data_IF_767084018780
#
_entry.id   IF_767084018780
#
_cell.length_a   1.000
_cell.length_b   1.000
_cell.length_c   1.000
_cell.angle_alpha   90.00
_cell.angle_beta   90.00
_cell.angle_gamma   90.00
#
_symmetry.space_group_name_H-M   'P 1'
#
loop_
_entity.id
_entity.type
_entity.pdbx_description
1 polymer ?
#
# COMPACT_ATOMS: atom_id res chain seq x y z
N UNK A 1 -0.49 0.77 -6.93
CA UNK A 1 -0.46 -0.74 -6.80
C UNK A 1 -1.84 -0.89 -5.61
N UNK A 2 -2.64 -1.76 -5.63
CA UNK A 2 -3.78 -2.26 -4.82
C UNK A 2 -4.98 -1.26 -5.23
N UNK A 3 -5.75 -1.30 -4.53
CA UNK A 3 -6.01 -2.57 -3.07
C UNK A 3 -6.03 -3.41 -3.95
N UNK A 4 -6.59 -4.99 -3.18
CA UNK A 4 -6.91 -5.82 -3.29
C UNK A 4 -6.02 -6.70 -2.38
N UNK A 5 -6.13 -8.60 -2.95
CA UNK A 5 -5.57 -9.31 -2.50
C UNK A 5 -4.03 -9.53 -2.68
N UNK A 6 -3.14 -9.23 -1.96
CA UNK A 6 -1.97 -9.35 -2.46
C UNK A 6 -1.69 -10.64 -3.53
N UNK A 7 -1.97 -11.27 -2.87
CA UNK A 7 -1.36 -12.27 -3.73
C UNK A 7 -1.94 -13.37 -4.69
N UNK A 8 -2.88 -12.75 -5.48
CA UNK A 8 -3.74 -12.95 -6.71
C UNK A 8 -3.65 -11.56 -7.12
N UNK A 9 -3.48 -10.79 -6.76
CA UNK A 9 -3.29 -9.55 -7.37
C UNK A 9 -2.44 -8.41 -7.85
N UNK A 10 -1.76 -7.86 -6.51
CA UNK A 10 -0.88 -7.58 -6.63
C UNK A 10 0.67 -8.59 -6.73
N UNK A 11 1.54 -9.28 -6.29
CA UNK A 11 2.63 -9.78 -6.55
C UNK A 11 3.04 -10.79 -7.99
N UNK A 12 1.66 -11.04 -8.63
CA UNK A 12 1.87 -11.62 -9.61
C UNK A 12 2.20 -10.51 -10.32
N UNK A 13 2.25 -9.18 -10.44
CA UNK A 13 2.50 -8.34 -11.67
C UNK A 13 4.07 -7.90 -11.05
N UNK A 14 4.88 -8.71 -10.14
CA UNK A 14 5.49 -7.96 -9.12
C UNK A 14 6.54 -9.50 -10.14
N UNK A 15 5.95 -10.40 -9.98
CA UNK A 15 6.74 -12.22 -10.74
C UNK A 15 7.18 -11.88 -11.94
N UNK A 16 6.29 -11.35 -12.66
CA UNK A 16 6.54 -11.31 -14.62
C UNK A 16 8.15 -10.35 -14.56
N UNK A 17 9.07 -10.47 -15.03
CA UNK A 17 10.26 -10.01 -14.73
C UNK A 17 10.10 -8.64 -15.78
N UNK A 18 9.79 -8.93 -17.19
CA UNK A 18 9.45 -7.80 -17.71
C UNK A 18 8.88 -6.39 -16.77
N UNK A 19 7.26 -6.72 -16.23
CA UNK A 19 6.33 -6.04 -15.71
C UNK A 19 7.58 -5.24 -14.59
N UNK A 20 7.81 -5.99 -13.78
CA UNK A 20 8.78 -5.80 -12.39
C UNK A 20 9.97 -4.52 -12.94
N UNK A 21 10.48 -4.73 -14.22
CA UNK A 21 11.66 -4.35 -14.61
C UNK A 21 11.22 -3.13 -15.18
N UNK A 22 9.51 -2.71 -15.52
CA UNK A 22 9.05 -1.66 -16.04
C UNK A 22 8.97 -0.80 -15.09
N UNK A 23 8.64 -1.38 -13.91
CA UNK A 23 8.08 -0.33 -12.79
C UNK A 23 9.33 0.47 -12.15
N UNK A 24 10.20 -0.66 -12.02
CA UNK A 24 11.20 0.07 -11.34
C UNK A 24 12.33 0.81 -12.62
N UNK A 25 12.55 0.94 -13.60
CA UNK A 25 12.68 1.57 -14.97
C UNK A 25 11.80 3.43 -14.73
N UNK A 26 10.67 3.63 -14.61
CA UNK A 26 9.86 3.76 -14.50
C UNK A 26 9.98 5.50 -13.62
N UNK A 27 10.04 6.12 -14.31
CA UNK A 27 10.49 7.53 -13.65
C UNK A 27 8.77 8.12 -12.86
N UNK A 28 7.80 7.28 -12.72
CA UNK A 28 6.29 7.42 -12.52
C UNK A 28 6.47 7.64 -10.61
N UNK A 29 5.89 8.06 -10.21
CA UNK A 29 5.45 8.06 -8.76
C UNK A 29 4.57 6.84 -8.47
N UNK A 30 4.85 5.60 -7.81
CA UNK A 30 4.76 4.65 -7.24
C UNK A 30 4.26 4.78 -5.94
N UNK A 31 2.62 4.40 -5.80
CA UNK A 31 2.00 4.87 -4.51
C UNK A 31 1.16 3.30 -4.43
N UNK A 32 1.40 2.79 -3.31
CA UNK A 32 0.94 1.70 -2.76
C UNK A 32 -0.27 1.82 -2.01
N UNK A 33 -1.64 1.47 -2.46
CA UNK A 33 -2.67 1.58 -1.58
C UNK A 33 -2.90 -0.01 -0.46
N UNK A 34 -2.65 0.73 0.72
CA UNK A 34 -2.75 -0.40 1.55
C UNK A 34 -4.44 -1.18 2.00
N UNK A 35 -4.75 -2.33 2.03
CA UNK A 35 -6.03 -3.05 2.55
C UNK A 35 -6.81 -2.37 3.90
N UNK A 36 -8.01 -2.57 3.77
CA UNK A 36 -8.75 -2.28 5.35
C UNK A 36 -9.04 -2.94 5.86
N UNK A 37 -8.93 -4.65 5.57
CA UNK A 37 -9.03 -5.57 6.46
C UNK A 37 -8.00 -6.36 6.41
N UNK A 38 -7.75 -5.82 8.32
CA UNK A 38 -6.55 -6.35 8.87
C UNK A 38 -7.53 -7.49 10.09
N UNK A 39 -8.58 -8.64 9.37
CA UNK A 39 -8.91 -8.96 10.16
C UNK A 39 -8.70 -11.09 9.74
N UNK A 40 -8.49 -11.33 10.99
CA UNK A 40 -7.64 -12.90 11.18
C UNK A 40 -8.87 -14.10 10.96
N UNK A 41 -10.33 -13.07 10.39
CA UNK A 41 -11.70 -14.17 10.64
C UNK A 41 -12.56 -14.24 9.11
N UNK A 42 -11.71 -14.91 8.36
CA UNK A 42 -13.00 -15.62 7.20
C UNK A 42 -11.72 -16.82 6.31
N UNK A 43 -12.10 -18.15 7.15
CA UNK A 43 -11.62 -19.30 6.76
C UNK A 43 -12.17 -19.48 5.31
N UNK A 44 -11.03 -18.90 4.60
CA UNK A 44 -11.27 -19.36 2.67
C UNK A 44 -11.06 -18.24 1.88
N UNK A 45 -10.35 -17.43 1.91
CA UNK A 45 -9.99 -16.52 1.50
C UNK A 45 -8.38 -16.23 2.00
N UNK A 46 -7.56 -16.94 1.06
CA UNK A 46 -6.30 -16.94 1.27
C UNK A 46 -5.59 -15.40 1.50
N UNK A 47 -5.19 -14.93 3.01
CA UNK A 47 -4.90 -14.37 3.56
C UNK A 47 -5.44 -12.79 3.66
N UNK A 48 -6.64 -12.71 4.00
CA UNK A 48 -7.03 -11.20 3.75
C UNK A 48 -6.74 -11.09 5.51
N UNK A 49 -5.70 -11.20 5.90
CA UNK A 49 -5.20 -11.14 7.02
C UNK A 49 -3.95 -10.89 7.42
N UNK A 50 -2.74 -10.08 6.70
CA UNK A 50 -1.59 -9.36 6.84
C UNK A 50 -1.47 -7.91 7.23
N UNK A 51 -1.08 -7.85 8.67
CA UNK A 51 -0.89 -5.93 8.84
C UNK A 51 -0.41 -5.60 7.74
N UNK A 52 -0.63 -3.96 7.84
CA UNK A 52 0.24 -3.11 7.06
C UNK A 52 1.93 -3.45 6.66
N UNK A 53 2.15 -3.36 7.59
CA UNK A 53 3.99 -4.23 7.95
C UNK A 53 4.13 -5.28 6.87
N UNK A 54 3.51 -6.47 7.60
CA UNK A 54 3.54 -8.07 6.58
C UNK A 54 3.35 -7.27 5.02
N UNK A 55 1.93 -6.32 4.62
CA UNK A 55 2.25 -6.19 3.48
C UNK A 55 3.32 -5.46 2.44
N UNK A 56 4.13 -4.59 3.54
CA UNK A 56 5.44 -3.56 2.83
C UNK A 56 6.49 -5.01 3.32
N UNK A 57 6.72 -5.59 4.16
CA UNK A 57 7.63 -6.99 3.79
C UNK A 57 7.62 -7.75 2.87
N UNK A 58 5.99 -8.48 2.58
CA UNK A 58 5.70 -9.13 1.27
C UNK A 58 6.31 -8.21 -0.10
N UNK A 59 5.88 -7.20 -0.52
CA UNK A 59 6.68 -5.89 -1.41
C UNK A 59 7.97 -5.80 -1.67
N UNK A 60 8.98 -5.72 -0.59
CA UNK A 60 10.26 -5.62 -0.30
C UNK A 60 10.52 -7.37 -0.79
N UNK A 61 10.53 -8.39 0.14
CA UNK A 61 10.77 -9.65 -0.59
C UNK A 61 10.81 -9.95 -2.28
N UNK A 62 9.77 -9.74 -2.46
CA UNK A 62 9.49 -9.76 -4.04
C UNK A 62 10.03 -8.93 -5.25
N UNK A 63 10.09 -7.54 -4.74
CA UNK A 63 10.85 -6.59 -5.60
C UNK A 63 11.32 -5.66 -4.79
N UNK A 64 12.89 -5.86 -4.18
CA UNK A 64 13.58 -5.14 -3.58
C UNK A 64 14.38 -3.90 -4.05
N UNK A 65 14.38 -4.32 -5.70
CA UNK A 65 15.38 -2.81 -6.24
C UNK A 65 14.11 -1.79 -6.93
N UNK A 66 12.69 -2.12 -6.26
CA UNK A 66 11.43 -1.33 -6.67
C UNK A 66 11.19 -0.33 -5.80
N UNK A 67 11.83 0.80 -5.62
CA UNK A 67 11.16 1.54 -4.96
C UNK A 67 9.49 2.32 -4.74
N UNK A 68 9.37 1.99 -3.65
CA UNK A 68 8.03 2.94 -3.42
C UNK A 68 7.70 4.43 -2.97
N UNK A 69 7.69 5.10 -3.60
CA UNK A 69 7.07 6.96 -3.33
C UNK A 69 6.27 6.72 -1.63
N UNK A 70 5.45 6.59 -1.76
CA UNK A 70 4.33 6.27 -0.80
C UNK A 70 3.65 5.56 -0.07
N UNK A 71 3.39 4.69 0.71
CA UNK A 71 2.60 3.96 1.41
C UNK A 71 1.27 4.37 2.02
N UNK A 72 0.66 4.54 1.36
CA UNK A 72 -1.27 5.22 1.57
C UNK A 72 -2.48 3.97 2.75
N UNK A 73 -2.09 4.41 3.94
CA UNK A 73 -2.53 3.80 4.73
C UNK A 73 -3.91 4.38 5.63
N UNK A 74 -5.24 3.75 5.62
CA UNK A 74 -6.19 3.91 6.58
C UNK A 74 -5.96 4.20 8.29
N UNK A 75 -6.34 5.04 9.15
CA UNK A 75 -5.71 5.21 10.25
C UNK A 75 -6.67 3.89 11.15
N UNK A 76 -7.38 3.54 10.78
CA UNK A 76 -7.88 2.20 11.35
C UNK A 76 -7.27 0.90 11.20
N UNK A 77 -6.45 1.07 10.64
CA UNK A 77 -5.76 -0.39 10.42
C UNK A 77 -4.09 -0.13 11.11
N UNK A 78 -3.68 0.86 11.48
CA UNK A 78 -2.65 1.14 11.92
C UNK A 78 -2.31 0.87 13.39
N UNK A 79 -1.87 -0.11 13.48
CA UNK A 79 -1.11 -0.60 15.18
C UNK A 79 -0.08 0.17 15.80
N UNK A 80 0.79 0.50 15.15
CA UNK A 80 2.26 1.11 15.63
C UNK A 80 2.86 2.17 14.64
N UNK A 81 2.18 3.49 14.65
CA UNK A 81 2.36 4.64 13.59
C UNK A 81 3.71 4.59 13.86
N UNK A 82 4.89 4.51 14.65
CA UNK A 82 6.24 4.89 14.38
C UNK A 82 7.18 3.33 14.25
N UNK A 83 6.52 2.38 14.02
CA UNK A 83 6.59 1.21 13.28
C UNK A 83 6.56 1.34 12.06
N UNK A 84 5.07 1.26 11.52
CA UNK A 84 5.18 1.47 10.19
C UNK A 84 5.47 2.52 9.21
N UNK A 85 6.21 3.97 10.04
CA UNK A 85 6.45 4.91 9.41
C UNK A 85 8.04 4.32 9.41
N UNK A 86 8.98 3.95 10.13
CA UNK A 86 10.26 3.39 10.08
C UNK A 86 10.53 2.17 9.11
N UNK A 87 9.37 1.57 8.44
CA UNK A 87 9.84 0.16 7.61
C UNK A 87 9.38 0.73 6.33
N UNK A 88 8.60 2.09 6.08
CA UNK A 88 8.70 1.93 4.85
C UNK A 88 9.38 3.09 4.42
N UNK A 89 10.27 3.54 5.34
CA UNK A 89 11.41 4.58 4.99
C UNK A 89 12.66 3.39 5.00
N UNK A 90 12.44 2.52 5.50
CA UNK A 90 13.91 1.42 5.32
C UNK A 90 13.34 1.00 3.68
N UNK A 91 12.42 1.01 3.30
CA UNK A 91 12.08 0.58 2.04
C UNK A 91 12.14 1.98 1.14
N UNK A 92 12.46 3.06 1.07
CA UNK A 92 12.93 3.99 0.54
C UNK A 92 11.58 4.96 0.04
N UNK A 93 10.55 4.55 0.96
CA UNK A 93 9.24 5.59 0.80
C UNK A 93 8.63 6.29 2.14
N UNK A 94 7.53 6.77 1.97
CA UNK A 94 7.41 7.71 3.07
C UNK A 94 5.58 7.32 3.39
N UNK A 95 5.17 6.87 4.63
CA UNK A 95 4.26 6.45 5.16
C UNK A 95 2.76 7.70 5.45
N UNK A 96 1.97 7.63 4.15
CA UNK A 96 0.55 8.61 4.64
C UNK A 96 -0.49 7.54 5.22
N UNK A 97 -0.65 8.73 6.20
CA UNK A 97 -1.94 8.13 6.96
C UNK A 97 -3.31 8.98 6.45
N UNK A 98 -4.60 8.31 6.27
CA UNK A 98 -5.01 9.24 4.98
C UNK A 98 -6.91 8.34 5.68
N UNK A 99 -7.86 8.85 6.19
CA UNK A 99 -9.32 8.24 6.26
C UNK A 99 -9.11 7.92 4.81
N UNK A 100 -9.42 7.42 4.46
CA UNK A 100 -9.89 6.46 3.16
C UNK A 100 -10.99 5.37 3.17
N UNK A 101 -11.62 5.36 4.17
CA UNK A 101 -12.59 4.68 4.34
C UNK A 101 -14.10 4.73 3.70
N UNK A 102 -15.01 4.01 3.67
CA UNK A 102 -16.20 4.26 3.52
C UNK A 102 -17.19 4.73 4.22
N UNK A 103 -17.15 4.09 5.65
CA UNK A 103 -17.69 3.96 7.22
C UNK A 103 -16.95 3.52 7.93
N UNK A 104 -17.24 3.55 9.69
CA UNK A 104 -16.37 2.28 10.15
C UNK A 104 -16.72 1.63 10.23
N UNK A 105 -15.69 0.53 9.79
CA UNK A 105 -15.92 -0.99 10.38
C UNK A 105 -16.10 -1.55 8.64
N UNK A 106 -15.88 -0.89 7.74
CA UNK A 106 -16.50 -0.90 6.36
C UNK A 106 -15.05 -1.51 5.81
N UNK A 107 -14.89 -2.76 4.87
CA UNK A 107 -14.10 -3.10 4.47
C UNK A 107 -13.68 -2.54 2.54
N UNK A 108 -15.04 -1.49 2.84
CA UNK A 108 -14.26 -0.49 1.47
C UNK A 108 -13.97 0.74 1.68
N UNK A 109 -12.73 0.80 0.66
CA UNK A 109 -12.49 2.73 0.43
C UNK A 109 -13.76 2.95 -0.41
N UNK A 110 -13.89 4.57 0.61
CA UNK A 110 -14.13 5.77 -0.50
C UNK A 110 -13.36 6.05 -1.25
N UNK A 111 -13.77 5.89 -2.53
CA UNK A 111 -13.62 6.80 -3.82
C UNK A 111 -13.03 8.29 -4.18
N UNK A 112 -14.09 8.81 -2.91
CA UNK A 112 -13.89 10.78 -2.95
C UNK A 112 -12.50 10.64 -2.22
N UNK A 113 -12.61 10.14 -0.77
CA UNK A 113 -11.56 10.14 0.15
C UNK A 113 -10.30 9.94 -0.55
N UNK A 114 -10.06 8.54 -1.07
CA UNK A 114 -8.83 8.03 -1.73
C UNK A 114 -8.69 8.98 -3.04
N UNK A 115 -9.56 9.38 -3.92
CA UNK A 115 -8.95 10.52 -4.92
C UNK A 115 -8.29 12.07 -4.05
N UNK A 116 -9.10 12.21 -2.73
CA UNK A 116 -8.49 13.31 -2.46
C UNK A 116 -7.18 13.63 -1.75
N UNK A 117 -7.00 12.41 -1.15
CA UNK A 117 -5.72 11.91 -0.57
C UNK A 117 -4.76 11.65 -1.79
N UNK A 118 -5.05 11.14 -2.69
CA UNK A 118 -3.94 10.98 -3.90
C UNK A 118 -4.00 12.21 -5.05
N UNK A 119 -4.64 13.19 -4.90
CA UNK A 119 -4.44 14.57 -5.22
C UNK A 119 -3.64 15.15 -3.98
N UNK A 120 -3.44 15.15 -2.92
CA UNK A 120 -3.09 15.62 -2.00
C UNK A 120 -1.43 15.16 -2.01
N UNK A 121 -1.13 14.03 -2.11
CA UNK A 121 -0.11 13.64 -2.34
C UNK A 121 0.90 14.05 -3.67
N UNK A 122 -0.11 13.99 -4.53
CA UNK A 122 0.99 14.46 -6.03
C UNK A 122 0.97 15.68 -5.61
N UNK A 123 0.02 16.78 -5.47
CA UNK A 123 0.15 18.61 -4.90
C UNK A 123 1.65 18.37 -3.99
N UNK A 124 1.59 17.78 -2.85
CA UNK A 124 2.72 18.31 -2.32
C UNK A 124 4.14 18.07 -2.54
N UNK A 125 4.23 16.88 -3.69
CA UNK A 125 5.35 16.56 -4.28
C UNK A 125 6.00 17.57 -5.53
N UNK A 126 4.98 18.47 -5.35
CA UNK A 126 4.99 19.80 -6.72
C UNK A 126 5.79 21.38 -6.06
N UNK A 127 5.99 21.02 -4.79
CA UNK A 127 6.58 22.33 -4.16
C UNK A 127 7.35 21.85 -3.31
N UNK A 128 8.47 20.55 -3.56
CA UNK A 128 9.41 20.76 -3.31
C UNK A 128 10.77 20.58 -4.82
#
# INVERSE_FOLDING_TARGET
>A
MGPGSWFSSVIPHLLVPQQREALEASSARKIVILNLDAHPQTPGEEFAGSTPEEHLELFHRYAPDLRIDYFLVDPSVVRNRTSLESLAHEYGGELVIGDIRKAPGSVHHDEKKLASQLSHIFTQSLIG
#
